data_IF_919058615499
#
_entry.id   IF_919058615499
#
_cell.length_a   1.000
_cell.length_b   1.000
_cell.length_c   1.000
_cell.angle_alpha   90.00
_cell.angle_beta   90.00
_cell.angle_gamma   90.00
#
_symmetry.space_group_name_H-M   'P 1'
#
loop_
_entity.id
_entity.type
_entity.pdbx_description
1 polymer ?
#
# COMPACT_ATOMS: atom_id res chain seq x y z
N UNK A 1 -9.26 -12.37 -1.08
CA UNK A 1 -8.68 -11.99 0.51
C UNK A 1 -8.29 -10.74 1.15
N UNK A 2 -8.60 -10.44 2.00
CA UNK A 2 -8.45 -9.37 2.62
C UNK A 2 -7.54 -8.96 3.56
N UNK A 3 -6.95 -7.28 3.23
CA UNK A 3 -5.85 -6.78 4.02
C UNK A 3 -6.13 -5.33 4.03
N UNK A 4 -5.40 -4.75 5.01
CA UNK A 4 -5.06 -2.99 5.42
C UNK A 4 -4.44 -2.50 4.23
N UNK A 5 -4.68 -1.91 3.40
CA UNK A 5 -4.07 -1.07 2.98
C UNK A 5 -4.13 0.97 3.74
N UNK A 6 -3.39 1.48 3.37
CA UNK A 6 -3.09 3.04 3.97
C UNK A 6 -2.86 4.01 2.57
N UNK A 7 -3.28 5.09 2.47
CA UNK A 7 -3.09 6.26 1.84
C UNK A 7 -2.95 7.48 2.44
N UNK A 8 -2.24 7.88 1.94
CA UNK A 8 -1.13 9.15 2.52
C UNK A 8 -2.05 10.53 2.01
N UNK A 9 -2.66 11.66 2.82
CA UNK A 9 -3.14 12.21 1.74
C UNK A 9 -3.19 14.24 2.76
N UNK A 10 -2.94 14.87 1.91
CA UNK A 10 -3.16 16.07 2.62
C UNK A 10 -4.63 16.62 2.42
N UNK A 11 -4.65 17.12 3.17
CA UNK A 11 -6.34 17.68 4.13
C UNK A 11 -6.16 18.88 4.77
N UNK A 12 -7.22 20.00 4.89
CA UNK A 12 -7.16 20.54 6.21
C UNK A 12 -8.00 20.00 7.46
N UNK A 13 -8.65 18.88 7.41
CA UNK A 13 -9.45 18.57 7.99
C UNK A 13 -9.75 16.82 7.99
N UNK A 14 -9.92 16.10 8.88
CA UNK A 14 -10.32 14.65 9.30
C UNK A 14 -11.25 13.93 8.31
N UNK A 15 -12.72 14.67 8.12
CA UNK A 15 -13.31 14.35 7.06
C UNK A 15 -13.37 14.66 5.77
N UNK A 16 -12.16 15.35 5.28
CA UNK A 16 -11.68 15.84 3.96
C UNK A 16 -10.75 14.94 3.87
N UNK A 17 -10.07 14.36 4.80
CA UNK A 17 -8.30 13.16 4.61
C UNK A 17 -9.35 12.27 4.44
N UNK A 18 -10.56 12.05 4.88
CA UNK A 18 -11.41 10.40 4.29
C UNK A 18 -11.70 10.81 3.24
N UNK A 19 -12.30 11.83 2.86
CA UNK A 19 -13.05 11.85 1.06
C UNK A 19 -11.80 11.83 0.36
N UNK A 20 -10.12 12.24 0.38
CA UNK A 20 -9.40 12.09 -0.41
C UNK A 20 -9.16 10.69 -0.25
N UNK A 21 -8.95 10.19 1.18
CA UNK A 21 -8.58 8.90 0.98
C UNK A 21 -9.50 7.57 0.48
N UNK A 22 -10.74 8.14 0.53
CA UNK A 22 -11.74 7.49 -0.55
C UNK A 22 -11.57 7.54 -2.26
N UNK A 23 -11.51 8.97 -2.64
CA UNK A 23 -10.97 8.76 -3.85
C UNK A 23 -9.67 8.33 -4.49
N UNK A 24 -8.77 8.08 -3.42
CA UNK A 24 -7.47 7.14 -3.51
C UNK A 24 -7.49 5.68 -3.96
N UNK A 25 -8.91 5.56 -3.09
CA UNK A 25 -9.00 3.69 -3.17
C UNK A 25 -9.98 3.67 -4.28
N UNK A 26 -10.83 4.66 -4.60
CA UNK A 26 -11.86 4.49 -5.76
C UNK A 26 -10.89 4.28 -6.93
N UNK A 27 -9.57 5.30 -6.93
CA UNK A 27 -8.56 4.93 -8.51
C UNK A 27 -8.21 3.18 -8.09
N UNK A 28 -7.89 2.54 -6.89
CA UNK A 28 -7.44 1.69 -7.13
C UNK A 28 -8.96 0.14 -7.28
N UNK A 29 -9.76 0.35 -7.69
CA UNK A 29 -11.00 -0.91 -7.33
C UNK A 29 -11.40 -0.46 -8.47
N UNK A 30 -12.66 -1.65 -9.12
CA UNK A 30 -13.51 -1.54 -10.17
C UNK A 30 -12.25 -1.35 -11.68
N UNK A 31 -13.53 -1.38 -12.57
CA UNK A 31 -12.94 -1.36 -13.93
C UNK A 31 -12.78 -0.13 -14.09
N UNK A 32 -11.50 0.38 -13.68
CA UNK A 32 -10.82 1.47 -13.91
C UNK A 32 -10.98 1.71 -15.75
N UNK A 33 -11.37 2.81 -16.30
CA UNK A 33 -11.07 2.83 -17.92
C UNK A 33 -9.53 3.20 -18.28
N UNK A 34 -8.60 3.13 -17.35
CA UNK A 34 -7.36 3.17 -17.45
C UNK A 34 -6.42 1.94 -17.41
N UNK A 35 -6.61 0.88 -16.59
CA UNK A 35 -6.27 -0.51 -16.25
C UNK A 35 -6.73 -0.93 -15.79
N UNK A 36 -6.50 -2.25 -14.90
CA UNK A 36 -6.66 -3.40 -14.24
C UNK A 36 -7.32 -2.81 -13.11
N UNK A 37 -8.15 -3.24 -12.41
CA UNK A 37 -8.44 -2.67 -10.87
C UNK A 37 -7.26 -3.73 -9.94
N UNK A 38 -7.23 -3.31 -9.03
CA UNK A 38 -5.71 -3.47 -8.29
C UNK A 38 -6.84 -4.58 -7.30
N UNK A 39 -8.27 -4.27 -6.43
CA UNK A 39 -8.71 -5.12 -5.65
C UNK A 39 -10.22 -4.55 -6.21
N UNK A 40 -10.50 -5.69 -5.46
CA UNK A 40 -12.11 -5.86 -5.67
C UNK A 40 -13.47 -5.00 -5.56
N UNK A 41 -12.81 -4.76 -4.15
CA UNK A 41 -13.68 -3.36 -3.24
C UNK A 41 -13.05 -3.03 -2.26
N UNK A 42 -13.02 -1.91 -1.27
CA UNK A 42 -12.47 -1.52 -0.48
C UNK A 42 -13.88 -1.02 0.67
N UNK A 43 -13.38 -1.11 2.09
CA UNK A 43 -14.23 -0.89 3.25
C UNK A 43 -13.44 0.25 4.34
N UNK A 44 -13.61 1.53 4.24
CA UNK A 44 -13.24 2.39 5.57
C UNK A 44 -14.02 2.00 6.32
N UNK A 45 -13.21 2.86 7.90
CA UNK A 45 -13.55 2.42 9.08
C UNK A 45 -14.17 3.74 9.44
N UNK A 46 -14.51 4.31 8.98
CA UNK A 46 -16.31 5.09 8.86
C UNK A 46 -17.85 4.29 9.02
N UNK A 47 -17.50 3.18 8.06
CA UNK A 47 -18.73 2.44 7.44
C UNK A 47 -19.12 1.20 8.94
N UNK A 48 -20.37 1.43 9.34
CA UNK A 48 -20.98 0.22 10.64
C UNK A 48 -21.57 -0.63 10.24
N UNK A 49 -21.61 -0.75 9.09
CA UNK A 49 -22.58 -1.95 8.55
C UNK A 49 -22.13 -3.24 8.20
N UNK A 50 -20.49 -3.29 8.10
CA UNK A 50 -19.94 -4.17 7.73
C UNK A 50 -20.27 -5.60 8.69
N UNK A 51 -20.27 -6.65 7.74
CA UNK A 51 -19.96 -7.72 9.15
C UNK A 51 -19.15 -8.62 9.01
N UNK A 52 -18.27 -8.28 7.59
CA UNK A 52 -16.87 -9.27 7.37
C UNK A 52 -15.75 -8.45 6.61
N UNK A 53 -15.82 -7.35 6.80
CA UNK A 53 -15.10 -6.19 6.58
C UNK A 53 -14.70 -5.27 7.21
N UNK A 54 -13.66 -4.41 6.95
CA UNK A 54 -13.47 -3.28 8.28
C UNK A 54 -13.58 -3.23 9.72
N UNK A 55 -14.45 -2.46 10.39
CA UNK A 55 -14.32 -2.85 11.57
C UNK A 55 -14.31 -4.31 12.35
N UNK A 56 -15.16 -5.14 11.65
CA UNK A 56 -15.51 -6.58 12.21
C UNK A 56 -14.51 -7.49 12.03
N UNK A 57 -13.49 -6.93 11.00
CA UNK A 57 -12.25 -8.01 10.80
C UNK A 57 -10.80 -7.40 11.48
N UNK A 58 -10.84 -6.21 11.34
CA UNK A 58 -9.59 -5.71 11.93
C UNK A 58 -9.79 -4.63 13.05
N UNK A 59 -10.92 -4.70 13.61
CA UNK A 59 -11.56 -3.86 15.07
C UNK A 59 -11.15 -2.25 14.81
N UNK A 60 -11.38 -1.36 15.85
CA UNK A 60 -11.84 -0.11 15.86
C UNK A 60 -10.04 0.56 15.68
N UNK A 61 -9.61 0.89 13.95
CA UNK A 61 -8.99 1.86 13.52
C UNK A 61 -9.99 3.55 13.20
N UNK A 62 -8.85 4.23 13.41
CA UNK A 62 -9.48 5.12 12.75
C UNK A 62 -9.47 5.44 11.54
N UNK A 63 -10.07 5.92 11.50
CA UNK A 63 -11.13 6.52 10.20
C UNK A 63 -10.19 7.71 8.89
N UNK A 64 -9.14 8.09 9.60
CA UNK A 64 -8.22 9.14 9.68
C UNK A 64 -7.52 9.23 10.59
N UNK A 65 -6.00 9.52 10.24
CA UNK A 65 -5.44 10.57 11.54
C UNK A 65 -4.23 11.23 10.74
N UNK A 66 -3.91 12.51 11.74
CA UNK A 66 -2.63 13.08 11.13
C UNK A 66 -1.46 12.37 11.63
N UNK A 67 -0.56 12.42 10.58
CA UNK A 67 0.71 11.46 10.88
C UNK A 67 1.34 12.01 11.79
N UNK A 68 1.45 13.21 12.26
CA UNK A 68 2.05 14.02 13.53
C UNK A 68 1.59 13.51 14.55
N UNK A 69 0.60 12.85 15.12
CA UNK A 69 -0.60 12.21 16.15
C UNK A 69 0.65 11.00 16.60
N UNK A 70 0.19 10.74 17.61
CA UNK A 70 0.04 9.11 17.94
C UNK A 70 -0.14 8.01 17.17
N UNK A 71 -1.40 8.10 16.99
CA UNK A 71 -2.21 7.27 16.15
C UNK A 71 -2.10 7.16 14.65
N UNK A 72 -1.88 8.12 14.32
CA UNK A 72 -1.27 8.57 12.85
C UNK A 72 0.24 7.78 12.67
N UNK A 73 0.91 7.88 13.47
CA UNK A 73 2.44 7.68 13.66
C UNK A 73 1.97 5.95 13.54
N UNK A 74 1.80 5.14 14.55
CA UNK A 74 1.27 3.55 14.57
C UNK A 74 0.85 3.50 13.15
N UNK A 75 -0.61 3.98 12.77
CA UNK A 75 -0.93 4.10 11.65
C UNK A 75 0.61 3.78 10.68
N UNK A 76 1.16 4.30 10.33
CA UNK A 76 2.61 4.68 9.31
C UNK A 76 3.55 4.10 9.45
N UNK A 77 3.92 3.80 10.99
CA UNK A 77 4.74 2.31 11.06
C UNK A 77 4.23 1.07 11.04
N UNK A 78 2.77 0.87 11.23
CA UNK A 78 2.21 -0.57 10.87
C UNK A 78 2.33 -1.03 8.99
N UNK A 79 2.27 0.42 8.13
CA UNK A 79 2.14 0.28 6.84
C UNK A 79 3.27 0.20 6.59
N UNK A 80 4.14 0.93 7.06
CA UNK A 80 5.97 0.64 6.76
C UNK A 80 5.99 -0.47 6.79
N UNK A 81 5.99 -1.28 7.92
CA UNK A 81 6.42 -2.66 8.29
C UNK A 81 5.77 -3.42 7.09
N UNK A 82 4.62 -3.38 6.84
CA UNK A 82 3.85 -4.32 6.29
C UNK A 82 4.64 -4.11 4.70
N UNK A 83 4.93 -2.94 4.46
CA UNK A 83 5.91 -2.55 3.33
C UNK A 83 7.21 -3.32 2.94
N UNK A 84 8.01 -3.25 4.26
CA UNK A 84 9.50 -3.92 3.99
C UNK A 84 9.16 -5.20 4.08
N UNK A 85 8.21 -5.68 5.40
CA UNK A 85 7.90 -7.28 4.75
C UNK A 85 7.54 -7.95 3.51
N UNK A 86 6.89 -6.74 3.07
CA UNK A 86 6.83 -7.62 1.42
C UNK A 86 7.70 -7.94 0.06
N UNK A 87 8.62 -6.31 0.58
CA UNK A 87 10.06 -6.21 0.28
C UNK A 87 10.65 -7.80 0.59
N UNK A 88 10.52 -7.83 1.85
CA UNK A 88 11.58 -8.85 2.40
C UNK A 88 11.48 -10.52 1.79
N UNK A 89 10.07 -10.46 1.69
CA UNK A 89 9.47 -12.20 0.85
C UNK A 89 9.53 -11.58 -0.58
N UNK A 90 9.47 -10.56 -1.34
CA UNK A 90 10.12 -10.76 -2.68
C UNK A 90 11.75 -10.99 -2.62
N UNK A 91 12.78 -10.40 -2.03
CA UNK A 91 13.76 -10.46 -2.13
C UNK A 91 14.20 -11.74 -2.01
N UNK A 92 13.67 -12.94 -0.65
CA UNK A 92 13.94 -13.86 -0.15
C UNK A 92 13.41 -14.59 -1.44
N UNK A 93 12.59 -14.73 -2.55
CA UNK A 93 12.41 -15.23 -3.64
C UNK A 93 13.78 -15.54 -4.40
N UNK A 94 14.19 -13.82 -4.62
CA UNK A 94 15.04 -14.34 -5.69
C UNK A 94 16.25 -14.78 -5.03
N UNK A 95 16.83 -14.89 -3.69
CA UNK A 95 17.68 -15.40 -3.16
C UNK A 95 17.54 -17.13 -3.29
N UNK A 96 16.44 -17.41 -2.68
CA UNK A 96 15.90 -18.97 -3.30
C UNK A 96 16.00 -18.98 -4.73
N UNK A 97 15.49 -18.60 -5.64
CA UNK A 97 15.41 -18.54 -6.94
C UNK A 97 17.33 -18.83 -7.54
N UNK A 98 17.91 -17.89 -7.20
CA UNK A 98 19.40 -17.76 -7.40
C UNK A 98 20.24 -18.97 -7.09
N UNK A 99 19.63 -19.81 -5.54
CA UNK A 99 20.41 -20.63 -5.07
C UNK A 99 19.69 -21.89 -5.76
N UNK A 100 18.69 -22.25 -6.10
CA UNK A 100 18.63 -23.01 -6.84
C UNK A 100 18.73 -23.51 -8.32
N UNK A 101 19.29 -22.16 -9.12
CA UNK A 101 19.21 -21.90 -10.53
C UNK A 101 21.03 -22.53 -10.00
N UNK A 102 21.51 -23.38 -11.22
CA UNK A 102 22.57 -23.28 -11.78
C UNK A 102 23.28 -22.39 -12.84
N UNK A 103 24.69 -22.32 -12.58
CA UNK A 103 24.75 -20.88 -13.37
C UNK A 103 24.66 -21.68 -15.29
N UNK A 104 24.63 -23.02 -15.68
CA UNK A 104 24.07 -23.14 -16.73
C UNK A 104 22.82 -23.19 -16.86
N UNK A 105 21.96 -23.17 -16.18
CA UNK A 105 20.37 -23.05 -15.93
C UNK A 105 20.50 -21.12 -16.44
N UNK A 106 21.06 -20.41 -15.62
CA UNK A 106 20.68 -18.59 -15.84
C UNK A 106 21.75 -18.64 -17.18
N UNK A 107 22.52 -19.25 -17.81
CA UNK A 107 22.77 -18.88 -18.95
C UNK A 107 22.30 -19.59 -20.14
N UNK A 108 21.26 -20.64 -19.80
CA UNK A 108 20.32 -21.10 -20.77
C UNK A 108 19.33 -20.13 -21.06
N UNK A 109 18.59 -19.39 -20.13
CA UNK A 109 17.32 -18.90 -19.59
C UNK A 109 17.86 -17.33 -19.41
N UNK A 110 18.13 -16.81 -19.18
CA UNK A 110 18.36 -15.11 -18.93
C UNK A 110 17.28 -14.77 -18.17
N UNK A 111 15.83 -15.19 -18.85
CA UNK A 111 14.53 -14.56 -18.76
C UNK A 111 14.20 -14.87 -16.87
N UNK A 112 14.72 -15.99 -16.41
CA UNK A 112 14.30 -16.41 -15.05
C UNK A 112 14.92 -15.68 -14.43
N UNK A 113 16.43 -15.50 -14.59
CA UNK A 113 17.02 -14.20 -13.73
C UNK A 113 16.51 -12.88 -13.88
N UNK A 114 16.53 -12.20 -15.32
CA UNK A 114 15.98 -10.79 -15.23
C UNK A 114 14.27 -11.40 -14.84
N UNK A 115 13.62 -11.72 -14.82
CA UNK A 115 12.20 -12.00 -13.84
C UNK A 115 12.06 -11.99 -12.37
N UNK A 116 13.14 -12.33 -11.75
CA UNK A 116 13.61 -12.86 -10.24
C UNK A 116 14.10 -11.57 -9.80
N UNK A 117 15.15 -10.27 -10.71
CA UNK A 117 15.26 -9.16 -10.73
C UNK A 117 14.30 -8.18 -10.83
N UNK A 118 13.32 -8.44 -11.64
CA UNK A 118 12.52 -7.37 -11.78
C UNK A 118 11.26 -7.41 -10.82
N UNK A 119 11.04 -8.62 -9.83
CA UNK A 119 10.34 -8.70 -8.70
C UNK A 119 10.62 -8.13 -7.45
N UNK A 120 11.95 -7.84 -7.63
CA UNK A 120 12.53 -6.66 -6.07
C UNK A 120 12.25 -5.13 -6.64
N UNK A 121 12.02 -4.65 -7.74
CA UNK A 121 12.00 -3.07 -7.35
C UNK A 121 10.73 -3.15 -7.76
N UNK A 122 9.90 -3.75 -8.29
CA UNK A 122 8.49 -3.71 -9.50
C UNK A 122 7.06 -4.52 -9.04
N UNK A 123 7.52 -4.43 -7.42
CA UNK A 123 5.86 -5.57 -6.87
C UNK A 123 4.72 -4.57 -6.92
N UNK A 124 3.64 -5.18 -7.32
CA UNK A 124 2.40 -4.15 -8.12
C UNK A 124 1.31 -4.86 -7.22
N UNK A 125 -0.38 -4.51 -7.65
CA UNK A 125 -1.25 -5.42 -6.95
C UNK A 125 -1.25 -5.21 -5.32
N UNK A 126 -1.84 -6.22 -4.91
CA UNK A 126 -2.56 -6.50 -3.77
C UNK A 126 -0.95 -6.32 -2.91
N UNK A 127 0.48 -6.70 -2.97
CA UNK A 127 1.15 -6.84 -2.52
C UNK A 127 1.85 -5.20 -1.66
N UNK A 128 1.02 -4.28 -1.77
CA UNK A 128 1.27 -2.91 -1.98
C UNK A 128 0.55 -2.64 -0.88
N UNK A 129 0.98 -2.28 0.78
CA UNK A 129 0.20 -1.84 1.72
C UNK A 129 0.21 0.07 1.45
N UNK A 130 0.96 0.40 1.02
CA UNK A 130 1.26 2.38 1.29
C UNK A 130 0.74 2.13 0.17
N UNK A 131 -0.20 4.02 -0.34
CA UNK A 131 -0.13 4.45 -1.58
C UNK A 131 -0.31 6.05 -0.67
N UNK A 132 0.05 6.70 -2.19
CA UNK A 132 0.13 8.35 -1.88
C UNK A 132 -1.50 8.73 -2.49
N UNK A 133 -1.64 9.85 -2.26
CA UNK A 133 -2.55 10.81 -3.32
C UNK A 133 -2.78 10.78 -4.47
N UNK A 134 -2.00 10.27 -4.96
CA UNK A 134 -2.10 9.95 -6.99
C UNK A 134 -2.66 8.73 -7.04
N UNK A 135 -2.88 7.51 -6.00
CA UNK A 135 -3.19 6.06 -5.70
C UNK A 135 -1.64 5.53 -6.54
N UNK A 136 -0.22 6.03 -6.06
CA UNK A 136 0.43 5.15 -6.52
C UNK A 136 1.49 4.64 -5.32
N UNK A 137 1.69 3.05 -5.29
CA UNK A 137 2.38 2.69 -4.20
C UNK A 137 3.25 3.38 -4.16
N UNK A 138 3.69 3.28 -2.87
CA UNK A 138 5.50 3.63 -2.19
C UNK A 138 5.63 2.20 -1.93
N UNK A 139 6.99 2.08 -2.15
CA UNK A 139 7.80 1.07 -2.47
C UNK A 139 9.03 0.91 -1.78
N UNK A 140 9.59 2.55 -1.94
CA UNK A 140 11.18 2.24 -1.60
C UNK A 140 10.71 4.03 -0.13
N UNK A 141 11.83 3.88 0.73
CA UNK A 141 12.12 4.27 1.58
C UNK A 141 12.23 5.62 0.99
N UNK A 142 12.57 6.18 -0.11
CA UNK A 142 12.91 7.76 -0.76
C UNK A 142 11.59 8.37 -1.07
N UNK A 143 10.54 7.41 -1.58
CA UNK A 143 9.06 7.56 -1.86
C UNK A 143 8.51 8.14 -1.18
N UNK A 144 8.47 7.21 0.22
CA UNK A 144 7.75 8.14 1.79
C UNK A 144 8.73 9.25 2.08
N UNK A 145 10.19 9.34 1.90
CA UNK A 145 10.80 10.38 2.48
C UNK A 145 9.92 11.35 1.65
N UNK A 146 9.84 11.39 0.73
CA UNK A 146 9.40 12.55 -0.29
C UNK A 146 7.83 13.10 0.04
N UNK A 147 7.18 12.04 -0.31
CA UNK A 147 5.80 12.71 0.44
C UNK A 147 5.85 13.24 2.09
N UNK A 148 6.43 12.89 2.52
CA UNK A 148 6.79 13.09 4.04
C UNK A 148 7.16 14.40 3.95
N UNK A 149 8.08 15.33 2.99
CA UNK A 149 9.02 16.19 2.54
C UNK A 149 8.13 16.91 2.25
N UNK A 150 7.39 16.51 1.43
CA UNK A 150 6.51 17.50 0.39
C UNK A 150 5.31 18.58 1.34
N UNK A 151 4.75 18.28 2.62
CA UNK A 151 4.21 18.93 3.49
C UNK A 151 4.02 20.34 2.82
N UNK A 152 3.11 20.85 2.42
CA UNK A 152 2.29 22.22 1.98
C UNK A 152 2.49 23.27 3.54
N UNK A 153 2.44 24.33 3.40
CA UNK A 153 2.53 24.89 5.08
C UNK A 153 1.37 24.80 5.73
N UNK A 154 0.21 25.04 4.52
CA UNK A 154 -1.07 25.10 4.82
C UNK A 154 -2.07 23.88 4.91
N UNK A 155 -1.60 22.73 4.91
CA UNK A 155 -2.25 21.22 4.68
C UNK A 155 -1.70 20.63 5.84
N UNK A 156 -2.47 19.75 6.11
CA UNK A 156 -1.92 18.24 7.16
C UNK A 156 -1.91 17.15 6.42
N UNK A 157 -0.58 16.44 6.26
CA UNK A 157 -0.95 15.09 6.03
C UNK A 157 -1.55 14.05 6.88
N UNK A 158 -2.30 13.35 5.77
CA UNK A 158 -3.22 12.45 7.49
C UNK A 158 -2.80 10.61 6.86
N UNK A 159 -2.85 10.08 7.36
CA UNK A 159 -3.33 8.70 7.29
C UNK A 159 -4.59 8.04 7.23
N UNK A 160 -4.80 7.47 5.69
CA UNK A 160 -6.26 6.67 6.25
C UNK A 160 -6.13 5.38 5.43
N UNK A 161 -6.61 4.66 6.59
CA UNK A 161 -6.75 3.45 6.27
C UNK A 161 -7.95 2.78 5.27
N UNK A 162 -7.71 1.57 4.28
CA UNK A 162 -8.89 1.37 4.13
C UNK A 162 -8.48 -0.63 4.36
N UNK A 163 -9.71 -1.37 4.62
CA UNK A 163 -9.74 -2.87 4.10
C UNK A 163 -10.34 -2.88 2.65
N UNK A 164 -9.42 -3.69 2.06
CA UNK A 164 -9.25 -4.39 0.71
C UNK A 164 -9.69 -5.71 0.89
N UNK A 165 -10.37 -6.14 -0.83
CA UNK A 165 -10.73 -7.54 -0.88
C UNK A 165 -9.50 -7.53 -2.18
N UNK A 166 -8.88 -8.68 -2.34
CA UNK A 166 -8.42 -8.95 -3.87
C UNK A 166 -8.18 -10.82 -4.02
#
# INVERSE_FOLDING_TARGET
MHMVIYALVEAPAQHDALAEGKTVFDRLVGANPHGCAVFDYYCTFDEEDTTVAGKARWGDLPTAAPINSEEGGELLDRAWKATKEEFQRNLDRVREALDELTDEAIMRDEDLARHAFYQIGAYEGPSIPLYDQHAQGIRHRGQLDRVLEEEEDSQTLWIVPADVHF
#
